data_IF_727079079299
#
_entry.id   IF_727079079299
#
_cell.length_a   1.000
_cell.length_b   1.000
_cell.length_c   1.000
_cell.angle_alpha   90.00
_cell.angle_beta   90.00
_cell.angle_gamma   90.00
#
_symmetry.space_group_name_H-M   'P 1'
#
loop_
_entity.id
_entity.type
_entity.pdbx_description
1 polymer ?
#
# COMPACT_ATOMS: atom_id res chain seq x y z
N UNK A 1 -8.04 -33.46 30.34
CA UNK A 1 -8.98 -31.56 30.69
C UNK A 1 -8.12 -31.02 29.43
N UNK A 2 -9.16 -30.77 28.56
CA UNK A 2 -8.52 -29.97 27.16
C UNK A 2 -9.42 -28.98 27.57
N UNK A 3 -8.77 -27.80 27.33
CA UNK A 3 -9.53 -26.17 27.21
C UNK A 3 -8.68 -25.47 25.40
N UNK A 4 -9.45 -25.91 24.15
CA UNK A 4 -9.00 -25.68 23.26
C UNK A 4 -9.90 -24.08 23.23
N UNK A 5 -8.85 -23.35 23.57
CA UNK A 5 -9.23 -21.34 22.99
C UNK A 5 -9.50 -21.64 21.35
N UNK A 6 -10.74 -21.32 21.92
CA UNK A 6 -11.37 -21.43 20.06
C UNK A 6 -11.26 -19.85 19.56
N UNK A 7 -10.05 -19.08 19.33
CA UNK A 7 -10.00 -18.21 19.20
C UNK A 7 -11.05 -17.67 17.79
N UNK A 8 -11.86 -16.37 17.80
CA UNK A 8 -12.50 -16.96 16.74
C UNK A 8 -11.06 -15.98 15.61
N UNK A 9 -10.54 -17.05 14.80
CA UNK A 9 -9.61 -16.23 14.04
C UNK A 9 -10.86 -16.81 12.87
N UNK A 10 -11.02 -15.37 11.90
CA UNK A 10 -11.62 -15.38 10.06
C UNK A 10 -13.09 -15.41 10.44
N UNK A 11 -13.18 -14.18 11.16
CA UNK A 11 -14.63 -13.02 11.05
C UNK A 11 -14.37 -11.41 10.38
N UNK A 12 -13.54 -11.08 11.19
CA UNK A 12 -13.06 -9.53 11.22
C UNK A 12 -12.85 -8.79 9.54
N UNK A 13 -12.23 -10.19 9.22
CA UNK A 13 -11.70 -9.34 7.66
C UNK A 13 -12.33 -9.27 6.86
N UNK A 14 -13.66 -9.73 6.82
CA UNK A 14 -15.09 -9.49 5.96
C UNK A 14 -15.60 -7.88 5.66
N UNK A 15 -15.11 -7.48 7.00
CA UNK A 15 -15.60 -6.11 7.33
C UNK A 15 -14.48 -4.21 7.35
N UNK A 16 -13.47 -4.91 6.62
CA UNK A 16 -11.99 -4.45 6.76
C UNK A 16 -11.49 -4.14 5.02
N UNK A 17 -11.23 -3.06 4.95
CA UNK A 17 -10.39 -2.80 4.04
C UNK A 17 -8.48 -3.02 4.12
N UNK A 18 -8.13 -3.72 3.65
CA UNK A 18 -6.89 -4.35 3.90
C UNK A 18 -6.19 -3.47 3.27
N UNK A 19 -4.97 -2.78 3.38
CA UNK A 19 -4.05 -2.09 2.56
C UNK A 19 -2.59 -2.28 3.03
N UNK A 20 -1.92 -3.55 2.46
CA UNK A 20 -0.84 -3.78 2.62
C UNK A 20 -0.02 -3.17 1.86
N UNK A 21 1.40 -2.32 2.03
CA UNK A 21 2.30 -1.71 0.97
C UNK A 21 3.66 -1.72 1.57
N UNK A 22 4.67 -2.95 0.63
CA UNK A 22 5.54 -3.09 0.53
C UNK A 22 6.81 -2.18 0.16
N UNK A 23 7.51 -1.93 0.73
CA UNK A 23 8.89 -1.02 0.02
C UNK A 23 9.91 -1.23 -0.17
N UNK A 24 10.17 -1.21 -1.16
CA UNK A 24 11.21 -1.80 -2.26
C UNK A 24 12.48 -0.68 -2.53
N UNK A 25 13.53 -0.84 -2.38
CA UNK A 25 14.85 0.10 -2.60
C UNK A 25 15.68 -0.81 -3.54
N UNK A 26 16.01 0.43 -4.37
CA UNK A 26 16.91 0.32 -5.23
C UNK A 26 17.94 1.55 -5.66
N UNK A 27 18.59 1.14 -6.62
CA UNK A 27 19.78 2.49 -6.56
C UNK A 27 18.69 4.14 -8.01
N UNK A 28 17.59 3.02 -8.37
CA UNK A 28 16.84 4.44 -9.08
C UNK A 28 15.90 4.89 -8.68
N UNK A 29 15.75 5.17 -7.08
CA UNK A 29 14.77 5.29 -6.71
C UNK A 29 13.84 4.39 -5.26
N UNK A 30 12.87 4.36 -4.70
CA UNK A 30 11.83 4.12 -3.77
C UNK A 30 10.75 3.53 -4.88
N UNK A 31 10.25 2.02 -4.28
CA UNK A 31 9.23 1.41 -4.92
C UNK A 31 8.11 1.49 -4.20
N UNK A 32 6.89 1.66 -3.89
CA UNK A 32 5.67 1.52 -3.24
C UNK A 32 5.39 0.43 -4.19
N UNK A 33 4.58 -1.26 -3.31
CA UNK A 33 4.03 -1.75 -4.07
C UNK A 33 2.49 -1.88 -3.11
N UNK A 34 1.63 -1.37 -3.50
CA UNK A 34 0.28 -1.62 -2.34
C UNK A 34 -0.67 -2.74 -2.68
N UNK A 35 -1.17 -3.87 -2.00
CA UNK A 35 -2.67 -4.76 -2.35
C UNK A 35 -3.75 -3.89 -1.57
N UNK A 36 -4.14 -3.48 -2.07
CA UNK A 36 -6.00 -3.29 -1.32
C UNK A 36 -6.80 -4.47 -1.70
N UNK A 37 -7.34 -4.91 -0.30
CA UNK A 37 -8.09 -5.98 -0.74
C UNK A 37 -9.58 -5.70 0.69
N UNK A 38 -10.43 -4.79 -0.26
CA UNK A 38 -11.75 -5.01 0.31
C UNK A 38 -12.45 -5.99 0.87
N UNK A 39 -12.46 -6.24 2.03
CA UNK A 39 -13.81 -7.29 2.47
C UNK A 39 -14.90 -6.77 2.07
N UNK A 40 -15.61 -7.95 1.91
CA UNK A 40 -17.23 -8.09 0.92
C UNK A 40 -18.45 -6.56 1.88
N UNK A 41 -17.78 -6.35 2.97
CA UNK A 41 -18.74 -5.34 3.81
C UNK A 41 -18.18 -4.02 3.14
N UNK A 42 -17.13 -3.89 2.82
CA UNK A 42 -16.25 -2.59 1.94
C UNK A 42 -16.39 -2.35 0.86
N UNK A 43 -17.06 -3.83 -0.34
CA UNK A 43 -16.27 -3.49 -1.52
C UNK A 43 -17.60 -2.52 -1.86
N UNK A 44 -19.15 -2.53 -1.30
CA UNK A 44 -20.17 -1.87 -1.80
C UNK A 44 -19.96 -0.10 -1.75
N UNK A 45 -18.91 0.15 -0.92
CA UNK A 45 -18.48 1.26 -0.43
C UNK A 45 -17.14 1.82 -1.82
N UNK A 46 -16.58 0.54 -1.67
CA UNK A 46 -15.15 0.96 -2.81
C UNK A 46 -15.68 0.62 -4.51
N UNK A 47 -16.87 0.30 -4.59
CA UNK A 47 -16.59 -0.40 -6.11
C UNK A 47 -17.14 1.11 -7.06
N UNK A 48 -17.86 1.72 -6.11
CA UNK A 48 -18.41 3.47 -6.87
C UNK A 48 -17.33 4.32 -6.87
N UNK A 49 -16.20 3.74 -6.19
CA UNK A 49 -14.91 4.53 -6.22
C UNK A 49 -13.87 4.35 -7.47
N UNK A 50 -14.07 3.29 -7.96
CA UNK A 50 -13.31 2.79 -8.98
C UNK A 50 -14.22 2.40 -10.23
N UNK A 51 -15.45 2.12 -10.31
CA UNK A 51 -16.22 1.97 -11.78
C UNK A 51 -17.83 3.44 -11.30
N UNK A 52 -16.74 4.55 -12.12
CA UNK A 52 -17.05 5.59 -11.48
C UNK A 52 -18.59 5.80 -12.34
N UNK A 53 -18.33 5.43 -13.73
CA UNK A 53 -19.68 5.66 -14.77
C UNK A 53 -20.38 4.94 -14.21
N UNK A 54 -20.04 3.87 -13.28
CA UNK A 54 -21.73 2.67 -13.24
C UNK A 54 -21.78 1.48 -14.30
N UNK A 55 -20.64 1.31 -14.84
CA UNK A 55 -21.54 0.41 -16.02
C UNK A 55 -21.21 -1.37 -15.82
N UNK A 56 -20.39 -1.47 -14.48
CA UNK A 56 -20.10 -2.40 -14.59
C UNK A 56 -18.76 -3.13 -14.79
N UNK A 57 -18.04 -2.10 -15.36
CA UNK A 57 -16.44 -2.58 -16.18
C UNK A 57 -15.73 -1.68 -16.08
N UNK A 58 -14.52 -2.22 -15.21
CA UNK A 58 -13.25 -0.67 -14.87
C UNK A 58 -12.58 -0.65 -15.91
N UNK A 59 -12.58 0.39 -16.65
CA UNK A 59 -12.20 0.80 -17.55
C UNK A 59 -10.94 1.31 -17.28
N UNK A 60 -9.73 1.43 -18.27
CA UNK A 60 -8.53 1.71 -18.14
C UNK A 60 -7.92 2.99 -17.30
N UNK A 61 -9.17 3.59 -17.74
CA UNK A 61 -9.19 5.18 -17.53
C UNK A 61 -9.55 5.42 -15.86
N UNK A 62 -10.91 4.65 -15.22
CA UNK A 62 -11.29 4.08 -14.19
C UNK A 62 -9.78 3.65 -13.17
N UNK A 63 -8.86 2.57 -13.32
CA UNK A 63 -7.91 2.36 -12.94
C UNK A 63 -6.75 3.05 -12.57
N UNK A 64 -6.91 4.04 -13.24
CA UNK A 64 -5.41 4.81 -13.57
C UNK A 64 -6.01 6.30 -12.63
N UNK A 65 -7.45 6.57 -13.10
CA UNK A 65 -7.69 7.69 -12.11
C UNK A 65 -7.98 7.40 -10.14
N UNK A 66 -8.47 6.11 -10.10
CA UNK A 66 -8.57 5.63 -8.87
C UNK A 66 -6.94 5.42 -7.78
N UNK A 67 -6.04 4.94 -9.11
CA UNK A 67 -4.33 4.76 -9.03
C UNK A 67 -3.84 5.85 -7.88
N UNK A 68 -4.13 7.15 -8.81
CA UNK A 68 -4.10 8.71 -9.03
C UNK A 68 -4.61 9.30 -7.51
N UNK A 69 -5.89 8.83 -7.36
CA UNK A 69 -6.39 9.24 -6.00
C UNK A 69 -5.60 8.47 -4.73
N UNK A 70 -5.44 6.93 -4.69
CA UNK A 70 -4.78 6.51 -4.08
C UNK A 70 -3.29 7.23 -3.82
N UNK A 71 -2.91 7.28 -4.68
CA UNK A 71 -1.36 8.40 -4.89
C UNK A 71 -1.30 9.52 -3.80
N UNK A 72 -2.44 10.43 -3.92
CA UNK A 72 -2.73 11.53 -3.41
C UNK A 72 -2.94 11.13 -1.94
N UNK A 73 -3.94 10.29 -1.47
CA UNK A 73 -3.86 9.84 -0.07
C UNK A 73 -2.79 9.51 0.47
N UNK A 74 -1.26 9.32 -0.18
CA UNK A 74 -0.42 9.15 0.36
C UNK A 74 0.42 10.11 0.81
N UNK A 75 1.22 10.38 1.80
CA UNK A 75 2.22 11.20 2.45
C UNK A 75 3.44 10.37 2.38
N UNK A 76 4.55 10.75 1.50
CA UNK A 76 6.03 10.55 1.20
C UNK A 76 6.58 11.53 1.11
N UNK A 77 7.60 11.27 2.19
CA UNK A 77 8.88 11.94 2.54
C UNK A 77 9.88 11.80 2.27
N UNK A 78 11.27 12.06 1.69
CA UNK A 78 12.77 11.81 1.66
C UNK A 78 13.36 12.49 2.37
N UNK A 79 13.84 12.44 3.36
CA UNK A 79 14.50 13.01 3.83
C UNK A 79 14.08 14.31 4.56
N UNK A 80 12.72 14.24 4.89
CA UNK A 80 11.93 15.86 5.30
C UNK A 80 11.64 15.92 4.37
N UNK A 81 11.65 15.92 2.96
CA UNK A 81 11.19 16.67 1.55
C UNK A 81 9.81 15.66 1.36
N UNK A 82 8.60 16.68 1.23
CA UNK A 82 7.88 15.57 0.05
C UNK A 82 8.47 15.59 -1.29
N UNK A 83 7.88 14.10 -1.69
CA UNK A 83 7.60 13.46 -2.87
C UNK A 83 6.80 13.27 -3.62
N UNK A 84 6.56 13.27 -5.08
CA UNK A 84 5.11 13.00 -5.60
C UNK A 84 5.64 11.68 -6.28
N UNK A 85 4.68 10.72 -5.87
CA UNK A 85 4.48 9.48 -6.35
C UNK A 85 4.08 8.87 -7.82
N UNK A 86 4.72 8.94 -8.64
CA UNK A 86 4.39 8.20 -10.04
C UNK A 86 3.82 7.29 -9.80
N UNK A 87 2.41 7.06 -10.48
CA UNK A 87 2.25 5.74 -10.80
C UNK A 87 2.61 4.76 -11.51
N UNK A 88 3.03 3.64 -11.46
CA UNK A 88 3.91 2.85 -12.55
C UNK A 88 2.80 1.67 -12.97
N UNK A 89 2.18 1.00 -12.31
CA UNK A 89 0.91 -0.17 -12.73
C UNK A 89 -0.19 -0.45 -11.66
N UNK A 90 -1.18 -0.50 -12.34
CA UNK A 90 -2.77 -0.62 -11.60
C UNK A 90 -2.94 -1.89 -12.01
N UNK A 91 -3.63 -2.98 -11.70
CA UNK A 91 -4.42 -4.08 -12.07
C UNK A 91 -5.60 -4.24 -10.75
N UNK A 92 -6.62 -4.74 -11.60
CA UNK A 92 -7.88 -4.70 -10.65
C UNK A 92 -8.08 -6.01 -11.00
N UNK A 93 -8.95 -6.79 -10.02
CA UNK A 93 -9.62 -8.02 -10.10
C UNK A 93 -10.59 -7.64 -10.26
N UNK A 94 -11.82 -8.60 -11.35
CA UNK A 94 -13.41 -7.94 -12.02
C UNK A 94 -13.80 -7.51 -10.35
N UNK A 95 -15.21 -7.32 -11.05
CA UNK A 95 -16.41 -6.68 -9.90
C UNK A 95 -16.85 -7.47 -9.11
N UNK A 96 -17.13 -8.80 -9.52
CA UNK A 96 -17.40 -9.72 -8.84
C UNK A 96 -16.80 -10.00 -8.04
N UNK A 97 -15.21 -10.63 -8.02
CA UNK A 97 -14.23 -10.38 -7.14
C UNK A 97 -13.84 -9.71 -6.06
N UNK A 98 -13.91 -8.43 -6.62
CA UNK A 98 -13.91 -7.37 -5.51
C UNK A 98 -15.27 -7.57 -4.38
N UNK A 99 -16.54 -7.91 -4.81
CA UNK A 99 -17.86 -8.01 -4.14
C UNK A 99 -17.96 -9.13 -3.25
N UNK A 100 -17.57 -10.06 -3.70
CA UNK A 100 -16.92 -11.53 -3.15
C UNK A 100 -15.69 -11.16 -2.07
N UNK A 101 -15.25 -10.16 -1.93
CA UNK A 101 -13.87 -9.91 -1.50
C UNK A 101 -12.72 -11.05 -1.93
N UNK A 102 -12.69 -11.46 -2.54
CA UNK A 102 -12.08 -12.19 -3.87
C UNK A 102 -11.01 -11.58 -4.38
N UNK A 103 -9.82 -11.68 -4.21
CA UNK A 103 -8.98 -10.88 -5.55
C UNK A 103 -7.95 -9.18 -4.42
N UNK A 104 -7.28 -9.26 -5.29
CA UNK A 104 -6.17 -7.90 -4.97
C UNK A 104 -6.59 -6.97 -5.75
N UNK A 105 -6.65 -5.84 -5.60
CA UNK A 105 -6.13 -4.08 -6.18
C UNK A 105 -4.55 -4.03 -5.80
N UNK A 106 -3.33 -4.40 -7.35
CA UNK A 106 -2.29 -4.21 -7.21
C UNK A 106 -2.08 -2.83 -7.69
N UNK A 107 -1.38 -1.97 -6.61
CA UNK A 107 -0.78 -0.46 -7.43
C UNK A 107 0.28 -0.57 -7.10
N UNK A 108 1.47 -0.10 -8.26
CA UNK A 108 2.68 0.11 -8.03
C UNK A 108 2.91 1.69 -7.99
N UNK A 109 3.75 1.95 -7.34
CA UNK A 109 4.40 3.64 -7.47
C UNK A 109 5.62 3.39 -7.00
N UNK A 110 6.39 4.61 -7.87
CA UNK A 110 7.64 5.12 -7.52
C UNK A 110 7.75 6.47 -7.09
N UNK A 111 9.13 6.85 -6.38
CA UNK A 111 9.78 8.10 -5.82
C UNK A 111 10.70 8.14 -6.84
N UNK A 112 10.68 8.80 -7.69
CA UNK A 112 11.45 9.02 -9.29
C UNK A 112 12.48 9.43 -8.28
N UNK A 113 14.48 9.01 -8.56
CA UNK A 113 14.89 9.64 -7.74
C UNK A 113 16.79 8.79 -7.84
N UNK A 114 17.51 9.24 -8.74
CA UNK A 114 18.36 8.29 -8.10
C UNK A 114 19.28 8.54 -6.89
N UNK A 115 19.31 6.95 -6.32
CA UNK A 115 19.93 7.57 -4.54
C UNK A 115 21.04 7.50 -4.84
N UNK A 116 21.94 8.35 -4.07
CA UNK A 116 23.79 8.63 -3.96
C UNK A 116 23.85 8.14 -2.74
N UNK A 117 25.03 8.08 -2.68
CA UNK A 117 26.16 7.78 -1.31
C UNK A 117 25.63 8.63 -0.12
N UNK A 118 24.74 8.10 0.72
CA UNK A 118 24.31 8.98 2.11
C UNK A 118 23.09 7.96 3.01
N UNK A 119 23.02 8.80 3.81
CA UNK A 119 22.08 8.45 5.09
C UNK A 119 20.61 8.76 4.24
N UNK A 120 19.64 8.20 4.59
CA UNK A 120 18.71 8.44 4.03
C UNK A 120 17.32 8.27 5.34
N UNK A 121 15.99 8.87 5.11
CA UNK A 121 15.27 8.61 6.34
C UNK A 121 14.03 8.66 5.34
N UNK A 122 12.96 7.45 5.01
CA UNK A 122 12.00 7.40 4.19
C UNK A 122 10.73 7.50 5.64
N UNK A 123 9.86 9.15 5.33
CA UNK A 123 8.38 8.76 6.04
C UNK A 123 7.62 8.47 5.31
N UNK A 124 6.73 7.65 5.57
CA UNK A 124 4.98 6.79 5.08
C UNK A 124 4.13 7.45 5.55
N UNK A 125 2.88 8.03 5.46
CA UNK A 125 1.89 7.87 5.71
C UNK A 125 0.66 7.79 4.68
N UNK A 126 -0.22 6.82 5.33
CA UNK A 126 -1.35 6.38 4.51
C UNK A 126 -2.75 6.93 5.76
N UNK A 127 -3.31 7.79 5.06
CA UNK A 127 -4.49 8.46 5.24
C UNK A 127 -5.97 7.33 5.20
N UNK A 128 -6.12 6.42 4.17
CA UNK A 128 -6.83 5.18 4.07
C UNK A 128 -7.45 5.50 3.88
N UNK A 129 -8.80 5.11 3.26
CA UNK A 129 -10.05 5.19 2.87
C UNK A 129 -11.41 5.39 3.66
N UNK A 130 -10.83 5.30 5.19
CA UNK A 130 -11.96 5.38 6.63
C UNK A 130 -11.59 4.80 7.76
N UNK A 131 -12.41 4.45 8.51
CA UNK A 131 -12.81 3.86 9.68
C UNK A 131 -12.30 2.66 9.73
N UNK A 132 -12.31 1.85 8.94
CA UNK A 132 -12.34 -0.04 8.48
C UNK A 132 -11.29 0.20 7.84
N UNK A 133 -10.29 1.22 7.72
CA UNK A 133 -9.17 0.55 6.64
C UNK A 133 -7.96 0.09 7.87
N UNK A 134 -7.60 -1.19 7.63
CA UNK A 134 -6.49 -1.70 8.11
C UNK A 134 -5.18 -1.71 7.69
N UNK A 135 -4.17 -1.30 8.02
CA UNK A 135 -2.92 -0.96 7.44
C UNK A 135 -1.67 -2.06 7.46
N UNK A 136 -1.05 -2.75 6.46
CA UNK A 136 0.47 -2.74 6.89
C UNK A 136 1.31 -2.25 6.17
N UNK A 137 2.30 -2.22 6.57
CA UNK A 137 3.63 -1.75 6.09
C UNK A 137 5.04 -2.25 6.32
N UNK A 138 5.70 -2.77 5.11
CA UNK A 138 7.06 -3.31 5.75
C UNK A 138 8.03 -2.92 4.49
N UNK A 139 9.46 -2.45 4.91
CA UNK A 139 10.59 -2.65 3.78
C UNK A 139 10.71 -4.22 3.48
N UNK A 140 11.02 -4.56 2.07
CA UNK A 140 11.72 -5.55 1.34
C UNK A 140 12.79 -5.43 2.10
N UNK A 141 13.52 -6.52 2.29
CA UNK A 141 14.78 -6.66 2.11
C UNK A 141 15.82 -6.24 0.93
N UNK A 142 16.26 -5.01 0.61
CA UNK A 142 16.92 -4.40 -0.45
C UNK A 142 18.02 -5.75 -1.31
N UNK A 143 18.23 -5.85 -2.44
CA UNK A 143 18.52 -6.66 -3.37
C UNK A 143 19.74 -5.89 -3.91
N UNK A 144 19.73 -4.75 -3.26
CA UNK A 144 21.46 -4.27 -3.92
C UNK A 144 22.08 -4.36 -2.94
N UNK A 145 23.36 -5.20 -2.37
CA UNK A 145 24.30 -5.12 -1.16
C UNK A 145 24.85 -3.52 -0.93
N UNK A 146 24.70 -2.82 -1.58
CA UNK A 146 25.11 -1.33 -1.49
C UNK A 146 23.90 -0.57 -0.65
N UNK A 147 22.77 -0.89 -0.52
CA UNK A 147 21.68 -0.38 0.10
C UNK A 147 21.42 -1.20 1.84
N UNK A 148 21.34 -0.54 3.05
CA UNK A 148 21.77 -1.07 3.75
C UNK A 148 20.26 -0.49 4.85
N UNK A 149 19.50 -1.20 4.98
CA UNK A 149 18.53 -1.00 6.40
C UNK A 149 18.90 -0.85 7.56
N UNK A 150 18.87 0.34 7.82
CA UNK A 150 19.39 0.35 9.76
C UNK A 150 18.25 0.12 10.21
N UNK A 151 17.28 1.33 10.25
CA UNK A 151 15.74 0.85 11.09
C UNK A 151 14.72 0.89 10.40
N UNK A 152 13.89 0.16 11.13
CA UNK A 152 12.08 0.32 10.79
C UNK A 152 11.06 0.72 12.15
N UNK A 153 10.74 1.47 12.04
CA UNK A 153 9.56 2.22 12.77
C UNK A 153 8.28 2.48 12.41
N UNK A 154 7.17 1.71 13.27
CA UNK A 154 5.69 1.56 12.99
C UNK A 154 4.90 2.41 13.96
N UNK A 155 3.75 2.70 13.85
CA UNK A 155 2.81 3.46 14.57
C UNK A 155 1.58 2.01 14.82
N UNK A 156 0.72 1.84 15.64
CA UNK A 156 0.56 0.96 16.21
C UNK A 156 -0.55 0.42 15.50
N UNK A 157 -1.32 1.50 15.07
CA UNK A 157 -2.39 0.91 13.47
C UNK A 157 -1.37 0.46 11.75
N UNK A 158 -0.08 0.92 12.01
CA UNK A 158 0.82 0.85 11.04
C UNK A 158 0.17 1.65 9.58
N UNK A 159 -0.67 2.52 10.03
CA UNK A 159 -0.90 3.78 8.88
C UNK A 159 0.54 5.06 8.90
N UNK A 160 1.41 5.17 9.79
CA UNK A 160 2.55 5.89 9.89
C UNK A 160 3.71 4.28 9.74
N UNK A 161 4.79 5.10 9.26
CA UNK A 161 6.10 3.78 8.46
C UNK A 161 7.16 5.22 8.35
N UNK A 162 8.08 4.97 9.65
CA UNK A 162 9.63 5.42 9.09
C UNK A 162 10.64 4.53 9.00
N UNK A 163 11.55 4.47 7.96
CA UNK A 163 12.31 3.85 7.47
C UNK A 163 13.96 4.34 7.13
N UNK A 164 14.92 4.19 8.01
CA UNK A 164 16.30 4.58 7.79
C UNK A 164 16.66 3.97 7.24
N UNK A 165 17.99 3.89 5.99
CA UNK A 165 18.46 2.99 5.54
C UNK A 165 19.77 3.87 5.08
N UNK A 166 20.74 3.40 4.40
CA UNK A 166 22.41 3.99 4.28
C UNK A 166 22.45 3.23 2.69
N UNK A 167 23.20 4.02 1.71
CA UNK A 167 23.72 3.65 0.49
C UNK A 167 25.14 4.14 0.55
N UNK A 168 25.85 2.94 0.38
CA UNK A 168 27.15 3.14 0.91
C UNK A 168 28.09 3.38 -0.43
N UNK A 169 27.88 3.59 -1.55
CA UNK A 169 28.25 3.63 -3.13
C UNK A 169 27.84 4.49 -3.58
#
# INVERSE_FOLDING_TARGET
>A
MGLTGVHPASAHRLDEYLQATTVDLAREGVTLRLRLTPGVDVADRVIPQIDRNGDGVISAEEQQAYAARIAHSLRVTLNGKPVSLLVNSASFPTLPAIKGGEGVIALQFSVPGRLKKGLYHLAYTNHGAGADTVYLVNCLQPQDETIQVQAQKRSADQAFYQLEFVVTQ
#
